data_IF_903436779274
#
_entry.id   IF_903436779274
#
_cell.length_a   1.000
_cell.length_b   1.000
_cell.length_c   1.000
_cell.angle_alpha   90.00
_cell.angle_beta   90.00
_cell.angle_gamma   90.00
#
_symmetry.space_group_name_H-M   'P 1'
#
loop_
_entity.id
_entity.type
_entity.pdbx_description
1 polymer ?
#
# COMPACT_ATOMS: atom_id res chain seq x y z
N UNK A 1 0.78 18.03 17.60
CA UNK A 1 1.24 17.48 16.86
C UNK A 1 1.12 16.34 16.92
N UNK A 2 0.33 15.27 16.03
CA UNK A 2 -0.36 14.31 16.06
C UNK A 2 1.26 13.31 15.95
N UNK A 3 1.83 12.07 16.09
CA UNK A 3 3.18 11.67 15.77
C UNK A 3 2.47 10.46 14.89
N UNK A 4 4.20 10.27 13.62
CA UNK A 4 4.03 9.39 12.56
C UNK A 4 3.18 8.45 12.83
N UNK A 5 3.42 7.57 14.16
CA UNK A 5 2.70 6.82 14.71
C UNK A 5 1.47 6.91 14.68
N UNK A 6 0.53 7.83 15.11
CA UNK A 6 -0.73 8.04 15.28
C UNK A 6 -1.20 8.43 14.26
N UNK A 7 -0.41 8.90 13.19
CA UNK A 7 -1.62 9.45 12.25
C UNK A 7 -1.25 7.97 11.17
N UNK A 8 -0.57 7.12 11.08
CA UNK A 8 -0.65 5.78 10.58
C UNK A 8 -1.68 4.92 11.21
N UNK A 9 -2.03 5.15 12.58
CA UNK A 9 -3.01 3.87 13.38
C UNK A 9 -4.34 4.73 12.83
N UNK A 10 -4.50 6.06 13.17
CA UNK A 10 -6.04 6.81 12.75
C UNK A 10 -6.34 6.20 11.03
N UNK A 11 -5.26 6.72 10.55
CA UNK A 11 -5.51 6.51 9.08
C UNK A 11 -5.62 5.13 8.74
N UNK A 12 -5.07 4.25 9.31
CA UNK A 12 -5.35 2.88 9.07
C UNK A 12 -6.87 2.30 9.30
N UNK A 13 -7.48 2.57 10.09
CA UNK A 13 -8.63 2.45 11.16
C UNK A 13 -10.16 3.23 10.41
N UNK A 14 -9.42 4.63 10.35
CA UNK A 14 -10.93 5.12 9.71
C UNK A 14 -11.02 5.00 8.54
N UNK A 15 -9.91 4.35 7.18
CA UNK A 15 -10.29 3.46 5.89
C UNK A 15 -10.71 2.36 6.48
N UNK A 16 -10.54 1.43 7.62
CA UNK A 16 -11.32 0.02 7.84
C UNK A 16 -12.39 0.29 8.24
N UNK A 17 -13.00 1.51 8.69
CA UNK A 17 -14.17 1.69 9.22
C UNK A 17 -15.15 2.54 8.14
N UNK A 18 -14.48 2.77 7.34
CA UNK A 18 -15.45 3.04 6.02
C UNK A 18 -16.00 1.90 4.87
N UNK A 19 -14.55 1.30 4.83
CA UNK A 19 -14.74 -0.06 3.96
C UNK A 19 -16.12 -0.95 4.78
N UNK A 20 -16.15 -1.02 5.98
CA UNK A 20 -17.31 -1.26 7.01
C UNK A 20 -18.80 -1.03 7.07
N UNK A 21 -18.43 0.06 6.54
CA UNK A 21 -19.90 0.98 6.73
C UNK A 21 -20.47 0.80 5.30
N UNK A 22 -19.35 0.47 4.17
CA UNK A 22 -19.88 0.59 2.72
C UNK A 22 -20.27 -0.48 2.26
N UNK A 23 -19.47 -1.54 2.62
CA UNK A 23 -19.71 -3.41 2.33
C UNK A 23 -20.38 -4.17 3.45
N UNK A 24 -20.88 -3.18 4.32
CA UNK A 24 -21.45 -4.15 5.35
C UNK A 24 -20.91 -5.05 5.73
N UNK A 25 -19.45 -5.53 5.76
CA UNK A 25 -19.44 -6.51 6.73
C UNK A 25 -18.33 -6.43 8.17
N UNK A 26 -19.24 -6.85 8.59
CA UNK A 26 -19.42 -7.42 9.90
C UNK A 26 -18.70 -8.64 10.57
N UNK A 27 -17.66 -9.14 9.52
CA UNK A 27 -16.87 -10.38 9.54
C UNK A 27 -15.61 -9.93 10.70
N UNK A 28 -15.92 -11.18 11.07
CA UNK A 28 -14.44 -10.91 12.55
C UNK A 28 -13.13 -10.37 11.89
N UNK A 29 -13.04 -10.25 10.30
CA UNK A 29 -11.66 -9.90 9.70
C UNK A 29 -11.16 -8.78 9.97
N UNK A 30 -12.45 -7.55 9.57
CA UNK A 30 -11.82 -6.10 9.66
C UNK A 30 -11.88 -5.36 11.09
N UNK A 31 -12.92 -5.96 11.95
CA UNK A 31 -12.63 -5.98 13.52
C UNK A 31 -11.25 -6.47 14.15
N UNK A 32 -11.20 -7.67 13.95
CA UNK A 32 -9.92 -8.33 14.51
C UNK A 32 -8.20 -7.37 13.89
N UNK A 33 -8.64 -6.80 12.17
CA UNK A 33 -7.96 -6.16 11.73
C UNK A 33 -7.72 -4.45 12.60
N UNK A 34 -9.04 -3.64 12.61
CA UNK A 34 -8.69 -2.55 13.59
C UNK A 34 -7.83 -3.15 15.20
N UNK A 35 -8.33 -3.83 15.83
CA UNK A 35 -7.69 -4.22 17.13
C UNK A 35 -6.44 -4.83 17.22
N UNK A 36 -5.60 -5.42 16.06
CA UNK A 36 -4.73 -5.67 16.01
C UNK A 36 -3.90 -4.21 15.62
N UNK A 37 -4.04 -3.01 14.44
CA UNK A 37 -3.65 -1.94 14.09
C UNK A 37 -3.76 -1.30 15.63
N UNK A 38 -4.87 -1.42 16.44
CA UNK A 38 -4.39 -0.43 17.68
C UNK A 38 -3.81 -1.25 18.86
N UNK A 39 -3.26 -2.32 18.67
CA UNK A 39 -2.20 -2.98 19.26
C UNK A 39 -0.67 -2.96 18.67
N UNK A 40 -0.75 -2.64 17.70
CA UNK A 40 0.80 -2.61 16.59
C UNK A 40 1.60 -1.18 17.44
N UNK A 41 2.88 -1.44 17.77
CA UNK A 41 3.45 -0.60 18.46
C UNK A 41 4.83 0.27 17.63
N UNK A 42 5.05 -1.37 16.41
CA UNK A 42 6.16 -0.51 15.26
C UNK A 42 5.57 0.19 14.22
N UNK A 43 6.39 1.35 13.67
CA UNK A 43 5.95 2.07 12.47
C UNK A 43 5.86 1.57 11.18
N UNK A 44 6.90 0.32 11.04
CA UNK A 44 6.94 -0.72 9.99
C UNK A 44 5.67 -1.43 9.57
N UNK A 45 5.10 -1.76 10.77
CA UNK A 45 4.04 -2.45 10.83
C UNK A 45 2.72 -2.29 10.01
N UNK A 46 2.48 -1.00 10.87
CA UNK A 46 1.61 0.09 10.69
C UNK A 46 1.81 0.62 9.22
N UNK A 47 3.00 0.54 8.70
CA UNK A 47 3.04 0.83 7.35
C UNK A 47 2.14 0.17 6.10
N UNK A 48 3.29 -1.48 7.04
CA UNK A 48 2.66 -2.74 6.10
C UNK A 48 0.74 -2.48 6.23
N UNK A 49 0.66 -2.81 7.61
CA UNK A 49 -0.96 -2.27 7.83
C UNK A 49 -1.62 -1.03 7.29
N UNK A 50 -1.15 -0.46 6.82
CA UNK A 50 -1.94 0.63 5.81
C UNK A 50 -1.93 0.04 4.44
N UNK A 51 -0.88 -0.08 4.01
CA UNK A 51 -0.50 -0.61 2.23
C UNK A 51 -1.61 -1.76 2.05
N UNK A 52 -1.79 -2.68 3.11
CA UNK A 52 -2.59 -3.90 2.68
C UNK A 52 -4.18 -3.06 2.26
N UNK A 53 -4.79 -2.67 3.68
CA UNK A 53 -5.81 -1.69 3.54
C UNK A 53 -6.10 -0.62 2.27
N UNK A 54 -4.80 -0.18 1.83
CA UNK A 54 -5.22 0.65 0.87
C UNK A 54 -4.87 -0.22 -0.63
N UNK A 55 -4.92 -1.46 -0.61
CA UNK A 55 -5.05 -2.05 -1.69
C UNK A 55 -6.34 -2.61 -1.67
N UNK A 56 -6.89 -3.24 0.06
CA UNK A 56 -8.51 -3.30 -0.06
C UNK A 56 -9.42 -2.54 -0.46
N UNK A 57 -8.87 -1.01 -0.30
CA UNK A 57 -10.17 -0.10 -0.49
C UNK A 57 -9.79 0.21 -2.05
N UNK A 58 -8.76 -0.02 -3.14
CA UNK A 58 -8.89 0.24 -3.48
C UNK A 58 -10.18 -0.23 -5.25
N UNK A 59 -10.77 -0.99 -5.20
CA UNK A 59 -12.29 -1.07 -5.82
C UNK A 59 -13.23 -0.41 -5.01
N UNK A 60 -12.96 0.29 -3.94
CA UNK A 60 -14.06 1.16 -3.31
C UNK A 60 -14.65 2.51 -4.95
N UNK A 61 -15.70 2.77 -5.21
CA UNK A 61 -16.35 3.79 -5.86
C UNK A 61 -15.74 5.19 -5.98
N UNK A 62 -15.87 5.85 -6.76
CA UNK A 62 -15.36 7.17 -6.61
C UNK A 62 -16.12 8.02 -5.61
N UNK A 63 -17.47 7.99 -4.70
CA UNK A 63 -18.01 8.58 -4.54
C UNK A 63 -17.97 7.79 -2.66
N UNK A 64 -17.58 7.16 -2.84
CA UNK A 64 -16.95 6.00 -1.51
C UNK A 64 -15.85 6.87 -1.18
N UNK A 65 -15.02 6.82 -2.37
CA UNK A 65 -13.39 7.52 -2.05
C UNK A 65 -13.36 9.23 -1.32
N UNK A 66 -14.71 9.60 -2.38
CA UNK A 66 -14.69 10.96 -1.89
C UNK A 66 -15.16 11.59 -0.35
N UNK A 67 -16.21 10.43 -0.16
CA UNK A 67 -16.20 10.35 1.44
C UNK A 67 -15.29 9.94 2.19
N UNK A 68 -14.69 8.78 1.79
CA UNK A 68 -13.18 8.67 3.06
C UNK A 68 -12.83 9.90 2.97
N UNK A 69 -12.16 10.20 1.54
CA UNK A 69 -11.00 11.80 1.30
C UNK A 69 -11.40 12.78 2.74
N UNK A 70 -12.59 12.91 2.61
CA UNK A 70 -13.67 13.78 3.20
C UNK A 70 -13.09 13.89 4.85
N UNK A 71 -13.64 12.29 5.31
CA UNK A 71 -13.36 11.66 6.74
C UNK A 71 -12.12 12.32 7.12
N UNK A 72 -11.19 11.85 6.10
CA UNK A 72 -9.90 11.86 6.53
C UNK A 72 -9.32 13.25 6.54
N UNK A 73 -9.44 14.35 5.97
CA UNK A 73 -9.37 15.38 6.03
C UNK A 73 -10.03 16.17 6.97
N UNK A 74 -11.21 16.25 7.51
CA UNK A 74 -11.79 16.51 8.99
C UNK A 74 -11.11 16.59 10.11
N UNK A 75 -10.34 15.01 9.93
CA UNK A 75 -9.72 14.54 11.13
C UNK A 75 -8.12 14.47 10.90
N UNK A 76 -7.71 15.85 10.04
CA UNK A 76 -6.24 16.37 9.57
C UNK A 76 -5.50 15.13 9.27
N UNK A 77 -6.18 14.08 8.91
CA UNK A 77 -5.21 12.89 8.70
C UNK A 77 -5.14 12.98 6.77
N UNK A 78 -3.88 12.50 6.32
CA UNK A 78 -3.44 12.38 4.65
C UNK A 78 -4.77 11.91 4.01
N UNK A 79 -5.38 12.00 3.13
CA UNK A 79 -6.51 11.72 2.32
C UNK A 79 -5.92 10.25 2.00
N UNK A 80 -7.04 9.46 1.26
CA UNK A 80 -6.59 8.38 0.61
C UNK A 80 -6.14 8.96 -0.95
N UNK A 81 -6.61 9.61 -1.67
CA UNK A 81 -6.10 10.35 -2.94
C UNK A 81 -4.69 10.49 -2.63
N UNK A 82 -4.55 10.86 -1.45
CA UNK A 82 -2.78 11.57 -1.77
C UNK A 82 -2.10 10.30 -1.12
N UNK A 83 -2.59 9.25 0.02
CA UNK A 83 -1.27 8.11 -0.13
C UNK A 83 -1.49 7.33 -1.48
N UNK A 84 -2.86 7.04 -2.48
CA UNK A 84 -2.29 6.36 -3.73
C UNK A 84 -1.25 6.98 -4.40
N UNK A 85 -1.55 8.65 -4.66
CA UNK A 85 -0.53 9.25 -5.59
C UNK A 85 0.80 9.32 -4.82
N UNK A 86 1.11 9.07 -3.54
CA UNK A 86 2.67 8.99 -3.27
C UNK A 86 3.08 7.93 -3.35
N UNK A 87 1.71 6.49 -3.52
CA UNK A 87 2.17 5.03 -4.45
C UNK A 87 3.16 5.02 -5.50
N UNK A 88 2.28 6.22 -6.34
CA UNK A 88 2.27 5.87 -7.39
C UNK A 88 3.62 7.08 -7.65
N UNK A 89 3.72 8.04 -7.14
CA UNK A 89 5.21 9.14 -7.14
C UNK A 89 6.09 7.83 -6.81
N UNK A 90 5.97 7.09 -6.01
CA UNK A 90 7.23 6.16 -5.25
C UNK A 90 7.75 5.01 -6.52
N UNK A 91 6.78 4.29 -7.03
CA UNK A 91 6.57 3.65 -8.27
C UNK A 91 7.53 4.34 -9.22
N UNK A 92 6.87 5.54 -9.85
CA UNK A 92 8.11 6.01 -10.61
C UNK A 92 9.31 7.02 -10.69
N UNK A 93 9.77 6.95 -9.23
CA UNK A 93 10.97 7.45 -8.54
C UNK A 93 11.49 5.66 -8.99
N UNK A 94 10.93 4.87 -9.08
CA UNK A 94 11.93 3.43 -8.68
C UNK A 94 12.60 3.40 -10.10
N UNK A 95 11.12 3.41 -11.21
CA UNK A 95 11.22 3.19 -12.65
C UNK A 95 12.55 3.98 -13.44
N UNK A 96 12.15 5.22 -12.83
CA UNK A 96 13.34 6.24 -13.46
C UNK A 96 14.53 5.95 -12.71
N UNK A 97 14.64 4.98 -11.14
CA UNK A 97 16.14 4.97 -11.25
C UNK A 97 16.22 3.40 -11.75
N UNK A 98 15.70 2.62 -12.63
CA UNK A 98 16.04 1.25 -13.16
C UNK A 98 16.52 0.24 -12.27
N UNK A 99 16.45 0.41 -11.07
CA UNK A 99 17.12 -0.75 -10.21
C UNK A 99 15.56 -0.54 -8.88
N UNK A 100 15.04 -1.88 -8.32
CA UNK A 100 14.63 -2.36 -7.04
C UNK A 100 16.06 -2.71 -6.12
N UNK A 101 15.87 -1.98 -4.81
CA UNK A 101 17.43 -1.67 -3.69
C UNK A 101 16.70 -2.65 -2.94
N UNK A 102 15.47 -3.06 -2.60
CA UNK A 102 14.93 -4.03 -1.39
C UNK A 102 13.69 -4.61 -1.67
N UNK A 103 13.54 -5.17 -1.00
CA UNK A 103 11.68 -6.28 -0.49
C UNK A 103 10.56 -5.06 -0.73
N UNK A 104 10.61 -4.00 -0.03
CA UNK A 104 9.68 -2.74 0.06
C UNK A 104 9.32 -2.82 -1.36
N UNK A 105 10.70 -2.25 -2.09
CA UNK A 105 10.16 -1.59 -3.13
C UNK A 105 10.06 -2.87 -4.29
N UNK A 106 10.19 -3.92 -4.26
CA UNK A 106 9.93 -4.97 -4.91
C UNK A 106 8.07 -5.43 -4.55
N UNK A 107 7.71 -5.40 -3.53
CA UNK A 107 6.62 -5.84 -3.26
C UNK A 107 5.69 -4.57 -3.64
N UNK A 108 5.78 -3.28 -3.85
CA UNK A 108 5.35 -2.22 -4.34
C UNK A 108 5.36 -2.30 -5.55
N UNK A 109 6.32 -2.68 -6.56
CA UNK A 109 6.68 -2.99 -7.85
C UNK A 109 5.50 -3.54 -8.17
N UNK A 110 5.91 -5.19 -7.46
CA UNK A 110 5.05 -6.06 -7.93
C UNK A 110 3.46 -5.68 -7.93
N UNK A 111 3.05 -5.26 -6.48
CA UNK A 111 1.51 -4.80 -6.51
C UNK A 111 1.03 -3.95 -7.77
N UNK A 112 1.80 -2.73 -8.50
CA UNK A 112 1.52 -2.35 -9.65
C UNK A 112 1.78 -3.07 -10.98
N UNK A 113 2.27 -4.51 -10.73
CA UNK A 113 2.32 -5.06 -12.28
C UNK A 113 1.61 -5.54 -12.12
N UNK A 114 1.09 -6.13 -10.76
CA UNK A 114 -0.34 -7.59 -10.76
C UNK A 114 -1.60 -6.74 -10.74
N UNK A 115 -1.69 -5.51 -10.84
CA UNK A 115 -2.94 -4.80 -11.16
C UNK A 115 -3.40 -4.73 -12.25
N UNK A 116 -4.74 -5.68 -12.62
CA UNK A 116 -4.88 -5.39 -13.94
C UNK A 116 -6.36 -4.65 -14.30
N UNK A 117 -6.14 -3.36 -13.41
CA UNK A 117 -7.23 -2.46 -13.59
C UNK A 117 -6.51 -1.65 -14.78
N UNK A 118 -7.69 -0.80 -15.57
CA UNK A 118 -7.24 -0.25 -16.98
C UNK A 118 -6.64 1.16 -16.38
N UNK A 119 -5.54 1.86 -16.49
CA UNK A 119 -5.79 3.19 -16.48
C UNK A 119 -4.50 3.09 -15.06
N UNK A 120 -4.40 1.93 -14.58
CA UNK A 120 -3.42 2.24 -12.73
C UNK A 120 -1.69 2.54 -13.60
N UNK A 121 -1.80 2.35 -14.65
CA UNK A 121 -0.04 2.32 -15.12
C UNK A 121 -0.55 2.21 -16.53
N UNK A 122 0.38 3.08 -17.46
CA UNK A 122 0.73 2.98 -18.73
C UNK A 122 1.28 1.67 -19.24
N UNK A 123 1.32 1.90 -20.17
CA UNK A 123 1.65 0.35 -21.19
C UNK A 123 3.49 0.22 -21.11
N UNK A 124 3.75 1.37 -20.83
CA UNK A 124 5.34 1.53 -20.76
C UNK A 124 5.86 1.73 -19.42
N UNK A 125 5.33 2.15 -18.25
CA UNK A 125 5.71 1.61 -17.16
C UNK A 125 5.37 0.48 -16.51
N UNK A 126 4.65 -0.46 -17.45
CA UNK A 126 3.63 -1.89 -17.40
C UNK A 126 5.10 -3.15 -17.83
N UNK A 127 5.74 -2.18 -19.01
CA UNK A 127 6.80 -3.29 -19.55
C UNK A 127 8.26 -2.35 -18.66
N UNK A 128 8.29 -1.61 -17.92
CA UNK A 128 9.46 -1.36 -17.30
C UNK A 128 9.51 -2.19 -15.69
N UNK A 129 8.77 -1.93 -15.02
CA UNK A 129 7.47 -2.78 -13.67
C UNK A 129 8.17 -4.28 -14.28
N UNK A 130 7.62 -4.62 -14.88
CA UNK A 130 8.42 -6.19 -15.23
C UNK A 130 9.48 -6.33 -15.79
N UNK A 131 10.36 -5.72 -16.10
CA UNK A 131 11.89 -6.00 -16.18
C UNK A 131 12.58 -5.51 -14.65
N UNK A 132 11.87 -4.05 -14.14
CA UNK A 132 12.49 -4.74 -12.57
C UNK A 132 12.44 -5.56 -11.39
N UNK A 133 11.35 -6.03 -11.66
CA UNK A 133 10.84 -7.40 -11.10
C UNK A 133 11.88 -8.64 -11.58
N UNK A 134 12.19 -8.53 -12.71
CA UNK A 134 12.90 -9.78 -13.64
C UNK A 134 14.37 -9.82 -13.04
N UNK A 135 14.89 -8.50 -13.53
CA UNK A 135 16.45 -8.29 -13.11
C UNK A 135 16.51 -8.13 -11.09
N UNK A 136 15.38 -8.06 -10.52
CA UNK A 136 15.23 -8.09 -8.79
C UNK A 136 15.83 -9.79 -8.73
N UNK A 137 14.74 -10.04 -9.29
CA UNK A 137 14.74 -12.01 -9.29
C UNK A 137 16.13 -12.96 -9.76
N UNK A 138 16.37 -12.44 -10.58
CA UNK A 138 17.95 -13.08 -11.01
C UNK A 138 18.95 -12.30 -9.86
N UNK A 139 19.35 -11.11 -9.50
CA UNK A 139 19.80 -10.67 -8.54
C UNK A 139 19.54 -11.82 -7.03
N UNK A 140 18.98 -12.13 -6.70
CA UNK A 140 18.29 -13.18 -5.60
C UNK A 140 18.79 -14.37 -6.00
N UNK A 141 18.49 -14.76 -7.45
CA UNK A 141 18.92 -16.20 -7.62
C UNK A 141 20.50 -16.18 -7.97
N UNK A 142 21.55 -14.89 -8.09
CA UNK A 142 22.77 -14.98 -8.14
C UNK A 142 23.53 -15.13 -6.64
N UNK A 143 22.28 -14.51 -5.92
CA UNK A 143 23.15 -14.19 -4.35
C UNK A 143 23.77 -15.67 -4.00
N UNK A 144 25.02 -15.78 -3.83
CA UNK A 144 25.36 -17.70 -3.08
C UNK A 144 24.54 -17.75 -1.47
N UNK A 145 23.67 -18.91 -1.67
CA UNK A 145 22.95 -18.85 -0.59
C UNK A 145 24.26 -19.25 0.26
N UNK A 146 24.01 -18.69 1.37
CA UNK A 146 25.05 -19.04 2.76
C UNK A 146 24.86 -20.49 2.93
N UNK A 147 26.18 -21.42 2.67
CA UNK A 147 25.96 -22.70 3.00
C UNK A 147 26.76 -22.22 4.39
N UNK A 148 25.93 -22.24 5.43
CA UNK A 148 26.75 -22.47 6.78
C UNK A 148 26.17 -24.19 7.28
N UNK A 149 26.98 -24.56 7.40
CA UNK A 149 27.70 -26.30 7.60
C UNK A 149 27.30 -25.84 9.50
#
# INVERSE_FOLDING_TARGET
>A
MKSEKEILKETTIEILNTIISFYGDNSCFFKRMINTTENVNRVSDLKMALNDILECAKDMKPEEISFLDKNLSEKGLPTFTQLSNKKYKKLISIISRGRIKNENEFYLVNDFACDVTEGVITAQEREAVNKLIGDFEDQLASSPSEKNS
#
